data_IF_010215330081
#
_entry.id   IF_010215330081
#
_cell.length_a   1.000
_cell.length_b   1.000
_cell.length_c   1.000
_cell.angle_alpha   90.00
_cell.angle_beta   90.00
_cell.angle_gamma   90.00
#
_symmetry.space_group_name_H-M   'P 1'
#
loop_
_entity.id
_entity.type
_entity.pdbx_description
1 polymer ?
#
# COMPACT_ATOMS: atom_id res chain seq x y z
N UNK A 1 -13.79 -3.86 15.23
CA UNK A 1 -15.17 -3.93 14.49
C UNK A 1 -15.34 -2.03 15.61
N UNK A 2 -16.07 -1.63 14.57
CA UNK A 2 -16.31 -0.37 15.42
C UNK A 2 -17.65 -0.72 16.44
N UNK A 3 -17.54 0.09 17.69
CA UNK A 3 -18.55 -0.04 18.44
C UNK A 3 -19.91 0.46 18.46
N UNK A 4 -20.81 -0.48 17.93
CA UNK A 4 -22.40 -0.30 17.92
C UNK A 4 -23.10 0.91 18.90
N UNK A 5 -22.56 1.03 19.55
CA UNK A 5 -23.46 2.60 20.48
C UNK A 5 -22.81 2.94 20.97
N UNK A 6 -21.64 3.38 20.34
CA UNK A 6 -20.61 4.67 20.35
C UNK A 6 -20.43 5.42 19.29
N UNK A 7 -20.38 4.03 17.82
CA UNK A 7 -19.64 4.60 17.06
C UNK A 7 -18.42 5.19 16.81
N UNK A 8 -17.63 4.33 18.02
CA UNK A 8 -16.14 4.88 17.63
C UNK A 8 -15.54 3.39 17.36
N UNK A 9 -14.08 3.52 16.58
CA UNK A 9 -13.39 2.77 16.63
C UNK A 9 -12.72 2.14 17.91
N UNK A 10 -12.33 0.75 18.17
CA UNK A 10 -11.70 0.84 19.09
C UNK A 10 -10.52 1.43 19.97
N UNK A 11 -10.05 2.22 20.63
CA UNK A 11 -9.00 3.00 21.00
C UNK A 11 -7.43 1.94 20.23
N UNK A 12 -7.23 0.76 20.55
CA UNK A 12 -6.19 0.61 19.87
C UNK A 12 -6.01 0.63 18.97
N UNK A 13 -7.00 1.11 17.53
CA UNK A 13 -7.05 1.09 16.09
C UNK A 13 -6.94 2.74 16.19
N UNK A 14 -7.07 3.65 17.12
CA UNK A 14 -6.68 5.17 17.63
C UNK A 14 -5.19 5.21 17.38
N UNK A 15 -4.49 4.15 18.11
CA UNK A 15 -3.10 3.89 17.98
C UNK A 15 -2.40 4.03 16.44
N UNK A 16 -1.42 4.77 16.38
CA UNK A 16 -1.14 5.24 15.31
C UNK A 16 -1.87 6.08 14.41
N UNK A 17 -2.71 6.92 14.19
CA UNK A 17 -3.23 7.85 13.81
C UNK A 17 -2.61 9.25 13.91
N UNK A 18 -1.92 9.51 12.79
CA UNK A 18 -0.78 10.80 12.69
C UNK A 18 -0.32 11.05 11.60
N UNK A 19 0.35 12.27 11.27
CA UNK A 19 1.24 12.73 10.11
C UNK A 19 2.31 11.77 10.51
N UNK A 20 2.76 11.02 9.42
CA UNK A 20 4.06 10.66 9.42
C UNK A 20 5.20 10.66 8.37
N UNK A 21 6.22 11.32 8.48
CA UNK A 21 7.06 12.02 7.44
C UNK A 21 7.67 10.78 6.92
N UNK A 22 7.99 10.36 5.34
CA UNK A 22 8.52 9.06 5.17
C UNK A 22 9.71 9.85 4.11
N UNK A 23 11.18 9.32 4.38
CA UNK A 23 11.78 9.84 3.53
C UNK A 23 12.86 8.83 3.27
N UNK A 24 13.43 9.30 2.17
CA UNK A 24 14.92 7.85 1.68
C UNK A 24 16.01 8.04 2.92
N UNK A 25 16.58 6.98 3.01
CA UNK A 25 17.69 6.92 3.80
C UNK A 25 18.73 7.93 3.03
N UNK A 26 18.99 7.99 2.08
CA UNK A 26 19.94 8.85 1.43
C UNK A 26 19.64 10.68 1.41
N UNK A 27 18.20 10.76 1.76
CA UNK A 27 17.43 11.70 2.10
C UNK A 27 17.39 12.80 0.43
N UNK A 28 17.68 11.65 -0.40
CA UNK A 28 17.22 12.18 -1.40
C UNK A 28 15.59 12.29 -1.88
N UNK A 29 15.38 12.98 -3.38
CA UNK A 29 13.81 13.10 -3.24
C UNK A 29 13.50 11.82 -3.82
N UNK A 30 12.08 11.63 -3.62
CA UNK A 30 11.37 10.38 -4.18
C UNK A 30 10.89 10.36 -5.55
N UNK A 31 11.54 9.99 -6.57
CA UNK A 31 10.98 9.67 -7.60
C UNK A 31 9.37 9.49 -8.09
N UNK A 32 8.67 10.18 -8.93
CA UNK A 32 7.24 9.97 -9.51
C UNK A 32 6.66 8.70 -9.10
N UNK A 33 7.90 7.71 -9.68
CA UNK A 33 7.68 6.34 -9.77
C UNK A 33 7.74 5.52 -8.64
N UNK A 34 8.38 6.12 -7.35
CA UNK A 34 8.31 5.74 -5.97
C UNK A 34 7.21 6.03 -5.48
N UNK A 35 6.73 6.95 -5.64
CA UNK A 35 5.42 7.67 -5.58
C UNK A 35 4.09 6.91 -5.59
N UNK A 36 4.16 6.97 -7.08
CA UNK A 36 3.07 5.85 -7.64
C UNK A 36 3.08 4.40 -7.09
N UNK A 37 4.25 3.70 -7.37
CA UNK A 37 4.29 2.66 -6.76
C UNK A 37 4.11 2.14 -4.82
N UNK A 38 3.87 3.16 -4.22
CA UNK A 38 3.57 3.87 -2.61
C UNK A 38 2.04 3.53 -2.94
N UNK A 39 1.94 4.63 -3.54
CA UNK A 39 0.25 4.97 -3.85
C UNK A 39 -0.66 3.17 -4.55
N UNK A 40 -0.35 2.81 -5.11
CA UNK A 40 -0.51 1.55 -5.96
C UNK A 40 -0.60 0.30 -4.45
N UNK A 41 0.22 0.37 -3.71
CA UNK A 41 0.85 -0.47 -3.16
C UNK A 41 -0.48 0.33 -1.53
N UNK A 42 -0.96 0.78 -1.40
CA UNK A 42 -1.91 1.46 -0.49
C UNK A 42 -3.00 0.94 -0.93
N UNK A 43 -2.91 1.12 -2.20
CA UNK A 43 -4.72 0.86 -3.09
C UNK A 43 -4.16 -0.70 -3.02
N UNK A 44 -3.55 -1.68 -3.32
CA UNK A 44 -3.79 -3.01 -2.91
C UNK A 44 -3.69 -3.31 -1.61
N UNK A 45 -3.67 -3.10 -0.52
CA UNK A 45 -3.71 -3.18 0.58
C UNK A 45 -5.12 -3.14 1.54
N UNK A 46 -5.61 -1.49 0.48
CA UNK A 46 -7.15 -1.22 0.54
C UNK A 46 -8.03 -2.28 0.37
N UNK A 47 -7.73 -2.71 -0.71
CA UNK A 47 -8.84 -3.90 -1.57
C UNK A 47 -8.42 -5.59 -0.33
N UNK A 48 -7.55 -5.53 0.03
CA UNK A 48 -7.08 -6.68 0.74
C UNK A 48 -8.16 -6.72 2.38
N UNK A 49 -8.26 -5.38 2.41
CA UNK A 49 -8.91 -5.55 3.72
C UNK A 49 -10.26 -5.83 3.36
N UNK A 50 -11.09 -5.85 2.40
CA UNK A 50 -11.74 -6.55 2.21
C UNK A 50 -11.91 -8.36 1.98
N UNK A 51 -11.07 -8.90 2.58
CA UNK A 51 -10.76 -9.75 2.42
C UNK A 51 -10.75 -10.41 3.71
N UNK A 52 -11.63 -11.72 4.24
CA UNK A 52 -11.33 -12.25 5.74
C UNK A 52 -9.90 -12.92 5.94
N UNK A 53 -9.37 -13.46 5.45
CA UNK A 53 -7.84 -13.88 5.40
C UNK A 53 -6.55 -12.64 5.81
N UNK A 54 -7.03 -11.48 5.32
CA UNK A 54 -6.17 -10.60 5.84
C UNK A 54 -5.83 -9.60 6.71
N UNK A 55 -4.68 -9.71 7.81
CA UNK A 55 -4.49 -9.86 8.64
C UNK A 55 -3.32 -8.33 8.92
N UNK A 56 -3.59 -7.08 9.04
CA UNK A 56 -2.67 -5.89 8.84
C UNK A 56 -1.10 -6.33 9.67
N UNK A 57 -1.23 -6.71 10.59
CA UNK A 57 -0.54 -7.06 11.64
C UNK A 57 0.78 -7.78 11.26
N UNK A 58 0.08 -8.82 10.50
CA UNK A 58 1.29 -10.13 9.76
C UNK A 58 1.24 -9.74 8.71
N UNK A 59 0.59 -9.17 7.73
CA UNK A 59 0.70 -8.77 6.35
C UNK A 59 1.01 -7.82 5.74
N UNK A 60 1.12 -7.14 6.50
CA UNK A 60 1.78 -5.70 5.92
C UNK A 60 3.49 -5.70 6.20
N UNK A 61 4.40 -6.39 5.46
CA UNK A 61 6.04 -5.88 5.67
C UNK A 61 6.32 -6.04 5.12
N UNK A 62 8.02 -5.17 5.24
CA UNK A 62 8.67 -4.66 3.97
C UNK A 62 9.03 -5.88 2.81
N UNK A 63 8.93 -7.31 3.43
CA UNK A 63 8.89 -8.12 2.84
C UNK A 63 7.56 -8.14 1.11
N UNK A 64 6.57 -8.00 2.21
CA UNK A 64 5.51 -7.21 0.78
C UNK A 64 5.37 -7.19 0.24
N UNK A 65 5.86 -5.47 0.41
CA UNK A 65 5.88 -4.03 -0.06
C UNK A 65 7.30 -3.85 -1.34
N UNK A 66 8.19 -4.88 -1.19
CA UNK A 66 9.02 -5.32 -2.30
C UNK A 66 8.38 -6.55 -3.45
N UNK A 67 8.01 -7.34 -2.87
CA UNK A 67 7.38 -8.04 -3.75
C UNK A 67 5.89 -7.94 -4.96
N UNK A 68 5.57 -6.79 -3.89
CA UNK A 68 4.69 -5.99 -4.68
C UNK A 68 5.06 -4.91 -5.62
N UNK A 69 6.28 -4.31 -5.66
CA UNK A 69 7.32 -3.35 -6.27
C UNK A 69 7.22 -4.20 -7.56
N UNK A 70 7.81 -5.66 -7.78
CA UNK A 70 8.52 -6.56 -8.39
C UNK A 70 7.41 -6.84 -9.24
N UNK A 71 6.37 -7.34 -8.65
CA UNK A 71 5.03 -7.87 -9.36
C UNK A 71 4.83 -6.34 -10.06
N UNK A 72 4.38 -5.37 -9.69
CA UNK A 72 4.08 -4.19 -10.20
C UNK A 72 4.69 -3.40 -11.59
N UNK A 73 5.89 -3.70 -11.76
CA UNK A 73 6.57 -3.14 -12.59
C UNK A 73 6.90 -4.35 -13.90
N UNK A 74 6.85 -5.93 -13.48
CA UNK A 74 6.32 -6.79 -14.20
C UNK A 74 4.87 -6.43 -15.45
N UNK A 75 3.86 -6.16 -14.21
CA UNK A 75 2.64 -5.29 -14.83
C UNK A 75 2.62 -4.85 -15.95
N UNK A 76 3.43 -3.46 -15.41
CA UNK A 76 3.60 -2.40 -16.34
C UNK A 76 4.56 -2.29 -17.98
N UNK A 77 5.48 -3.02 -17.43
CA UNK A 77 6.07 -3.49 -18.46
C UNK A 77 5.54 -4.40 -19.59
N UNK A 78 5.06 -5.37 -19.19
CA UNK A 78 3.87 -6.44 -20.06
C UNK A 78 2.69 -5.20 -20.86
N UNK A 79 2.47 -4.19 -20.19
CA UNK A 79 1.18 -3.31 -20.79
C UNK A 79 2.23 -2.28 -22.11
N UNK A 80 3.49 -1.65 -22.05
CA UNK A 80 4.24 -0.86 -23.21
C UNK A 80 4.09 -1.93 -24.21
N UNK A 81 4.10 -3.20 -24.40
CA UNK A 81 3.60 -3.90 -25.36
C UNK A 81 2.34 -4.58 -26.36
N UNK A 82 1.64 -3.94 -25.83
CA UNK A 82 0.27 -3.51 -25.91
C UNK A 82 -0.21 -1.67 -26.38
N UNK A 83 0.51 -1.13 -26.94
CA UNK A 83 0.13 0.03 -27.84
C UNK A 83 0.08 0.44 -28.67
N UNK A 84 1.00 -0.68 -29.62
CA UNK A 84 1.54 -0.55 -31.12
C UNK A 84 0.31 -1.06 -32.12
N UNK A 85 -0.98 -1.38 -31.50
CA UNK A 85 -1.72 -2.22 -32.67
C UNK A 85 -2.90 -0.98 -32.86
N UNK A 86 -2.70 -0.22 -33.36
CA UNK A 86 -3.97 1.39 -33.93
C UNK A 86 -3.83 1.91 -35.35
#
# INVERSE_FOLDING_TARGET
>A
MIEVDSGFAPMIWQQCVGTVTVMRKDCQPLTPEMIEKIGMYHDDLLDNFSDHDFNPRRDITSAGFRGFCEDYEQRMAGTDSKEEDW
#
